data_IF_143186780969
#
_entry.id   IF_143186780969
#
_cell.length_a   1.000
_cell.length_b   1.000
_cell.length_c   1.000
_cell.angle_alpha   90.00
_cell.angle_beta   90.00
_cell.angle_gamma   90.00
#
_symmetry.space_group_name_H-M   'P 1'
#
loop_
_entity.id
_entity.type
_entity.pdbx_description
1 polymer ?
#
# COMPACT_ATOMS: atom_id res chain seq x y z
N UNK A 1 9.07 4.83 -3.14
CA UNK A 1 9.44 3.81 -3.65
C UNK A 1 8.64 2.98 -4.79
N UNK A 2 7.82 1.98 -3.55
CA UNK A 2 6.76 1.42 -4.71
C UNK A 2 6.26 1.67 -5.64
N UNK A 3 5.29 3.11 -5.09
CA UNK A 3 4.90 3.73 -6.25
C UNK A 3 5.57 4.44 -7.18
N UNK A 4 6.25 4.60 -7.30
CA UNK A 4 7.19 5.36 -8.25
C UNK A 4 8.08 4.33 -8.79
N UNK A 5 7.77 2.73 -8.86
CA UNK A 5 8.12 1.85 -9.24
C UNK A 5 7.06 1.17 -10.09
N UNK A 6 5.80 1.20 -9.23
CA UNK A 6 4.23 1.65 -10.30
C UNK A 6 4.21 2.12 -11.58
N UNK A 7 4.58 3.17 -11.30
CA UNK A 7 3.87 4.26 -12.25
C UNK A 7 5.03 4.20 -13.22
N UNK A 8 6.32 4.19 -13.04
CA UNK A 8 7.21 3.96 -14.45
C UNK A 8 7.47 2.75 -14.51
N UNK A 9 6.58 1.54 -14.36
CA UNK A 9 6.89 0.24 -14.55
C UNK A 9 7.49 -0.29 -16.23
N UNK A 10 6.68 0.42 -16.86
CA UNK A 10 6.88 0.14 -18.18
C UNK A 10 8.24 0.60 -18.84
N UNK A 11 8.78 2.23 -18.58
CA UNK A 11 9.99 2.46 -18.16
C UNK A 11 11.22 1.48 -17.71
N UNK A 12 10.91 1.09 -16.91
CA UNK A 12 11.45 0.51 -16.01
C UNK A 12 12.05 -1.47 -16.86
N UNK A 13 10.59 -1.77 -17.03
CA UNK A 13 10.67 -2.99 -17.71
C UNK A 13 11.75 -2.45 -19.50
N UNK A 14 11.29 -1.56 -20.06
CA UNK A 14 12.50 -1.62 -21.69
C UNK A 14 13.39 -1.10 -21.36
N UNK A 15 13.71 -0.65 -19.89
CA UNK A 15 15.46 -0.28 -19.73
C UNK A 15 15.83 -1.68 -19.42
N UNK A 16 15.27 -2.55 -18.63
CA UNK A 16 16.67 -3.85 -17.85
C UNK A 16 15.83 -4.68 -19.63
N UNK A 17 14.91 -4.62 -20.02
CA UNK A 17 15.25 -5.51 -21.73
C UNK A 17 16.90 -4.96 -22.38
N UNK A 18 16.73 -3.76 -22.34
CA UNK A 18 17.46 -3.17 -23.52
C UNK A 18 19.14 -3.91 -22.62
N UNK A 19 19.03 -3.68 -21.92
CA UNK A 19 20.28 -4.08 -20.85
C UNK A 19 20.23 -5.58 -20.50
N UNK A 20 19.52 -6.72 -21.32
CA UNK A 20 19.53 -7.98 -21.08
C UNK A 20 19.18 -8.70 -19.56
N UNK A 21 18.76 -7.46 -18.58
CA UNK A 21 18.31 -7.64 -17.27
C UNK A 21 17.22 -8.27 -16.69
N UNK A 22 16.32 -8.29 -18.07
CA UNK A 22 14.75 -8.46 -17.28
C UNK A 22 14.58 -9.75 -16.39
N UNK A 23 15.31 -10.61 -16.21
CA UNK A 23 15.09 -11.02 -14.92
C UNK A 23 14.93 -10.89 -13.99
N UNK A 24 15.42 -9.62 -13.36
CA UNK A 24 14.93 -8.97 -12.09
C UNK A 24 14.20 -8.88 -11.70
N UNK A 25 13.06 -9.04 -13.06
CA UNK A 25 11.53 -8.40 -12.66
C UNK A 25 10.98 -9.57 -13.03
N UNK A 26 11.10 -10.53 -13.29
CA UNK A 26 9.91 -11.94 -13.13
C UNK A 26 9.47 -12.39 -11.80
N UNK A 27 9.87 -11.84 -10.21
CA UNK A 27 9.02 -11.93 -9.77
C UNK A 27 8.08 -11.06 -9.10
N UNK A 28 8.30 -10.17 -10.05
CA UNK A 28 7.82 -8.56 -9.33
C UNK A 28 5.98 -8.39 -10.49
N UNK A 29 5.28 -9.16 -9.54
CA UNK A 29 3.58 -9.18 -9.88
C UNK A 29 3.39 -7.65 -9.90
N UNK A 30 3.02 -7.13 -11.23
CA UNK A 30 2.50 -5.34 -10.98
C UNK A 30 0.76 -5.49 -10.50
N UNK A 31 0.04 -6.63 -10.58
CA UNK A 31 -1.01 -6.42 -9.62
C UNK A 31 -0.89 -6.66 -8.18
N UNK A 32 0.36 -7.07 -7.73
CA UNK A 32 0.41 -7.42 -6.62
C UNK A 32 0.61 -5.77 -6.20
N UNK A 33 1.91 -5.45 -6.42
CA UNK A 33 2.36 -4.07 -6.37
C UNK A 33 1.48 -2.85 -5.95
N UNK A 34 0.64 -3.11 -7.16
CA UNK A 34 -0.86 -1.91 -7.21
C UNK A 34 -1.42 -1.90 -6.37
N UNK A 35 -1.73 -2.81 -5.63
CA UNK A 35 -2.59 -3.91 -4.72
C UNK A 35 -2.15 -3.24 -3.22
N UNK A 36 -0.78 -3.57 -2.89
CA UNK A 36 -0.39 -3.03 -1.76
C UNK A 36 -0.08 -1.64 -2.03
N UNK A 37 0.06 -0.92 -3.50
CA UNK A 37 0.47 0.42 -2.82
C UNK A 37 -0.90 1.09 -2.71
N UNK A 38 -2.29 0.48 -3.25
CA UNK A 38 -3.51 1.06 -2.71
C UNK A 38 -3.83 1.21 -1.46
N UNK A 39 -3.10 -0.20 -1.04
CA UNK A 39 -3.56 -0.11 0.98
C UNK A 39 -2.69 1.01 1.46
N UNK A 40 -1.82 1.18 0.54
CA UNK A 40 -0.88 1.78 1.84
C UNK A 40 -1.39 3.68 1.51
N UNK A 41 -1.54 3.83 0.61
CA UNK A 41 -1.89 5.38 0.25
C UNK A 41 -3.01 5.93 1.15
N UNK A 42 -3.85 5.11 1.77
CA UNK A 42 -4.76 5.65 2.48
C UNK A 42 -3.95 5.54 4.29
N UNK A 43 -2.98 4.76 4.71
CA UNK A 43 -1.90 5.09 5.57
C UNK A 43 -1.09 6.08 5.41
N UNK A 44 -1.07 6.35 4.35
CA UNK A 44 0.29 7.58 4.07
C UNK A 44 -0.91 8.59 4.11
N UNK A 45 -1.92 8.73 3.66
CA UNK A 45 -2.50 9.93 3.54
C UNK A 45 -3.07 10.35 4.92
N UNK A 46 -3.09 9.10 6.30
CA UNK A 46 -3.69 9.45 7.83
C UNK A 46 -2.44 10.11 8.33
N UNK A 47 -1.01 9.73 8.12
CA UNK A 47 0.13 9.80 8.50
C UNK A 47 0.41 11.13 8.03
N UNK A 48 -0.25 11.75 6.85
CA UNK A 48 0.28 13.27 6.69
C UNK A 48 -0.69 14.09 7.05
N UNK A 49 -2.08 13.79 7.15
CA UNK A 49 -3.19 14.75 7.62
C UNK A 49 -2.92 14.35 9.22
N UNK A 50 -3.15 13.51 10.11
CA UNK A 50 -3.12 13.44 10.98
C UNK A 50 -2.12 14.33 12.20
N UNK A 51 -0.51 14.16 11.08
CA UNK A 51 0.38 14.93 12.34
C UNK A 51 0.47 16.49 11.66
N UNK A 52 -0.25 17.12 10.76
CA UNK A 52 -0.46 18.26 10.43
C UNK A 52 -0.76 19.23 12.01
N UNK A 53 0.40 20.43 11.93
CA UNK A 53 -0.27 21.64 12.98
C UNK A 53 -0.77 22.58 12.80
N UNK A 54 -1.57 22.43 11.10
CA UNK A 54 -2.22 23.71 10.35
C UNK A 54 -3.66 23.43 11.05
N UNK A 55 -4.23 22.73 10.51
CA UNK A 55 -5.42 22.80 11.54
C UNK A 55 -5.56 21.45 12.61
N UNK A 56 -6.55 21.81 13.71
CA UNK A 56 -7.20 20.66 14.51
C UNK A 56 -7.39 19.12 13.98
N UNK A 57 -6.61 17.99 14.44
CA UNK A 57 -6.61 16.91 13.57
C UNK A 57 -7.25 15.34 14.90
N UNK A 58 -7.51 15.97 15.85
CA UNK A 58 -7.75 15.33 16.96
C UNK A 58 -9.23 14.54 16.40
N UNK A 59 -10.05 15.17 15.98
CA UNK A 59 -12.03 14.42 15.60
C UNK A 59 -11.63 13.88 14.21
N UNK A 60 -10.40 14.10 13.60
CA UNK A 60 -10.09 12.98 12.48
C UNK A 60 -9.82 11.63 12.56
N UNK A 61 -9.38 11.64 14.06
CA UNK A 61 -8.42 10.46 14.29
C UNK A 61 -9.49 8.74 13.94
N UNK A 62 -10.64 8.69 14.95
CA UNK A 62 -11.86 7.96 14.33
C UNK A 62 -12.17 7.33 12.91
N UNK A 63 -12.26 8.90 12.09
CA UNK A 63 -12.34 8.83 10.73
C UNK A 63 -11.34 7.95 9.93
N UNK A 64 -10.45 8.67 10.41
CA UNK A 64 -9.20 7.71 9.51
C UNK A 64 -9.23 6.21 10.08
N UNK A 65 -9.48 5.95 11.60
CA UNK A 65 -9.16 4.35 11.78
C UNK A 65 -9.87 3.82 11.18
N UNK A 66 -11.33 3.89 11.03
CA UNK A 66 -12.63 3.44 10.13
C UNK A 66 -11.94 3.14 9.36
N UNK A 67 -11.21 4.03 8.42
CA UNK A 67 -10.68 3.61 7.02
C UNK A 67 -9.43 3.11 6.76
N UNK A 68 -8.75 2.74 7.94
CA UNK A 68 -7.73 2.02 7.99
C UNK A 68 -8.47 0.28 7.82
N UNK A 69 -8.96 0.32 8.80
CA UNK A 69 -10.10 -0.68 9.22
C UNK A 69 -10.69 -1.85 7.94
N UNK A 70 -11.15 -0.47 7.13
CA UNK A 70 -11.80 -0.85 5.34
C UNK A 70 -10.83 -1.43 4.67
N UNK A 71 -9.78 -0.79 4.98
CA UNK A 71 -8.79 -1.04 3.69
C UNK A 71 -8.09 -2.33 4.21
N UNK A 72 -8.05 -2.78 5.39
CA UNK A 72 -7.63 -4.32 5.78
C UNK A 72 -8.48 -5.43 5.81
N UNK A 73 -9.78 -4.63 5.49
CA UNK A 73 -11.04 -6.24 5.45
C UNK A 73 -10.52 -7.08 4.31
N UNK A 74 -10.97 -8.58 4.48
CA UNK A 74 -10.48 -9.42 3.61
C UNK A 74 -11.37 -9.64 2.94
N UNK A 75 -11.57 -9.62 1.60
CA UNK A 75 -12.14 -9.94 0.53
C UNK A 75 -11.85 -11.36 -0.18
N UNK A 76 -12.95 -11.59 -1.11
CA UNK A 76 -12.74 -13.01 -1.80
C UNK A 76 -12.26 -13.07 -2.50
N UNK A 77 -11.73 -12.08 -3.35
CA UNK A 77 -11.20 -11.33 -4.18
C UNK A 77 -9.50 -11.36 -3.96
N UNK A 78 -9.10 -11.45 -2.79
CA UNK A 78 -7.36 -11.18 -2.39
C UNK A 78 -7.08 -12.32 -2.85
N UNK A 79 -5.45 -11.71 -3.14
CA UNK A 79 -4.23 -12.77 -3.72
C UNK A 79 -4.60 -13.49 -1.93
N UNK A 80 -3.95 -14.73 -1.47
CA UNK A 80 -3.43 -15.14 -0.55
C UNK A 80 -2.09 -14.33 -0.02
N UNK A 81 -1.33 -14.05 -0.56
CA UNK A 81 -0.13 -12.70 -0.01
C UNK A 81 -1.03 -11.35 0.62
N UNK A 82 -1.94 -10.81 -0.58
CA UNK A 82 -3.11 -9.52 -0.14
C UNK A 82 -3.47 -9.76 1.38
N UNK A 83 -4.28 -10.97 1.66
CA UNK A 83 -4.96 -11.72 2.55
C UNK A 83 -3.89 -11.76 3.87
N UNK A 84 -2.60 -12.24 3.73
CA UNK A 84 -1.58 -12.08 4.48
C UNK A 84 -1.39 -10.95 4.89
N UNK A 85 -0.93 -9.99 4.21
CA UNK A 85 -0.65 -8.73 3.93
C UNK A 85 -1.48 -7.63 5.10
N UNK A 86 -2.84 -7.75 4.81
CA UNK A 86 -3.92 -7.10 5.30
C UNK A 86 -3.81 -7.29 6.70
N UNK A 87 -3.82 -8.89 7.13
CA UNK A 87 -4.16 -9.29 8.28
C UNK A 87 -3.08 -9.07 9.20
N UNK A 88 -1.62 -8.97 8.44
CA UNK A 88 -0.09 -8.67 8.91
C UNK A 88 -1.04 -7.07 10.08
N UNK A 89 -1.29 -6.27 9.16
CA UNK A 89 -1.71 -4.64 9.43
C UNK A 89 -2.74 -4.74 10.15
N UNK A 90 -3.74 -5.25 10.19
CA UNK A 90 -4.44 -5.34 11.06
C UNK A 90 -4.34 -5.61 12.40
N UNK A 91 -3.73 -6.63 12.62
CA UNK A 91 -2.84 -6.92 14.06
C UNK A 91 -2.22 -5.82 14.55
N UNK A 92 -1.54 -5.07 13.59
CA UNK A 92 -0.52 -3.88 14.30
C UNK A 92 -1.54 -2.90 14.71
N UNK A 93 -2.36 -2.56 13.90
CA UNK A 93 -3.80 -1.78 14.41
C UNK A 93 -4.51 -2.00 15.75
N UNK A 94 -4.71 -3.53 15.90
CA UNK A 94 -5.48 -3.90 16.97
C UNK A 94 -4.62 -3.65 18.45
N UNK A 95 -3.03 -3.96 18.09
CA UNK A 95 -2.02 -3.71 19.14
C UNK A 95 -2.01 -2.03 19.26
N UNK A 96 -2.47 -1.30 18.77
CA UNK A 96 -2.28 0.14 19.10
C UNK A 96 -3.87 1.14 19.35
N UNK A 97 -5.12 0.49 20.02
CA UNK A 97 -6.54 0.75 19.81
C UNK A 97 -6.46 -0.02 21.69
#
# INVERSE_FOLDING_TARGET
>A
MLNSILLNFTEIELTFDDRKEIFYLDNISRTLLSNICNILLIFKAGSEILSTDDFPTLHLVVPFLLKFLECCEVRLDDTAEITDFKTILLNKLDDKI
#
